data_IF_149061622047
#
_entry.id   IF_149061622047
#
_cell.length_a   1.000
_cell.length_b   1.000
_cell.length_c   1.000
_cell.angle_alpha   90.00
_cell.angle_beta   90.00
_cell.angle_gamma   90.00
#
_symmetry.space_group_name_H-M   'P 1'
#
loop_
_entity.id
_entity.type
_entity.pdbx_description
1 polymer ?
#
# COMPACT_ATOMS: atom_id res chain seq x y z
N UNK A 1 20.34 6.93 7.99
CA UNK A 1 21.56 6.59 7.43
C UNK A 1 21.72 6.15 6.24
N UNK A 2 21.88 6.50 5.12
CA UNK A 2 21.69 6.10 3.71
C UNK A 2 23.16 4.91 3.33
N UNK A 3 22.57 3.67 3.08
CA UNK A 3 23.60 2.62 3.03
C UNK A 3 23.98 2.37 1.16
N UNK A 4 22.85 2.99 0.38
CA UNK A 4 22.30 2.26 -0.60
C UNK A 4 23.37 2.54 -1.63
N UNK A 5 25.07 3.30 -1.22
CA UNK A 5 26.01 3.74 -2.34
C UNK A 5 26.76 2.31 -1.79
N UNK A 6 26.76 1.39 -1.21
CA UNK A 6 27.27 0.33 -0.31
C UNK A 6 27.33 -0.70 -0.81
N UNK A 7 25.88 -1.06 -1.76
CA UNK A 7 25.20 -2.07 -2.62
C UNK A 7 26.28 -2.22 -3.80
N UNK A 8 27.21 -1.46 -3.84
CA UNK A 8 27.78 -1.77 -5.47
C UNK A 8 28.84 -2.65 -4.63
N UNK A 9 29.26 -3.36 -3.28
CA UNK A 9 30.12 -4.38 -3.42
C UNK A 9 29.41 -5.49 -3.09
N UNK A 10 28.28 -5.04 -3.03
CA UNK A 10 27.38 -6.79 -2.81
C UNK A 10 27.27 -7.14 -4.49
N UNK A 11 27.15 -5.81 -5.26
CA UNK A 11 26.68 -6.36 -6.99
C UNK A 11 27.75 -7.22 -7.58
N UNK A 12 29.34 -6.60 -6.91
CA UNK A 12 30.63 -7.18 -7.11
C UNK A 12 30.22 -8.33 -6.49
N UNK A 13 29.68 -9.02 -5.84
CA UNK A 13 30.57 -10.29 -5.10
C UNK A 13 30.19 -11.90 -6.10
N UNK A 14 31.11 -13.02 -6.38
CA UNK A 14 30.79 -13.65 -7.60
C UNK A 14 29.28 -14.04 -7.30
N UNK A 15 28.63 -14.41 -5.84
CA UNK A 15 28.02 -15.26 -5.20
C UNK A 15 26.60 -14.65 -5.52
N UNK A 16 26.82 -13.29 -5.96
CA UNK A 16 25.18 -12.40 -6.48
C UNK A 16 25.09 -12.59 -7.66
N UNK A 17 26.67 -12.59 -8.58
CA UNK A 17 26.18 -12.13 -10.07
C UNK A 17 25.67 -14.02 -10.14
N UNK A 18 25.76 -14.84 -9.79
CA UNK A 18 24.78 -16.23 -9.48
C UNK A 18 23.73 -16.80 -9.32
N UNK A 19 23.63 -15.90 -7.95
CA UNK A 19 22.26 -15.82 -7.82
C UNK A 19 21.19 -15.01 -8.65
N UNK A 20 21.55 -13.47 -9.00
CA UNK A 20 20.78 -12.92 -9.95
C UNK A 20 20.61 -13.97 -11.20
N UNK A 21 21.79 -14.30 -11.93
CA UNK A 21 21.63 -14.73 -13.22
C UNK A 21 20.32 -16.51 -13.36
N UNK A 22 20.39 -16.88 -12.25
CA UNK A 22 19.70 -18.28 -11.31
C UNK A 22 18.13 -17.94 -11.73
N UNK A 23 18.06 -16.33 -10.75
CA UNK A 23 16.66 -15.83 -10.61
C UNK A 23 16.26 -14.90 -12.00
N UNK A 24 16.67 -14.47 -12.82
CA UNK A 24 16.32 -13.95 -14.20
C UNK A 24 16.35 -15.14 -15.08
N UNK A 25 16.89 -16.23 -15.05
CA UNK A 25 17.05 -17.07 -16.34
C UNK A 25 15.65 -17.68 -16.04
N UNK A 26 14.87 -18.41 -14.69
CA UNK A 26 13.96 -19.01 -14.43
C UNK A 26 13.05 -18.22 -14.60
N UNK A 27 12.18 -17.94 -15.68
CA UNK A 27 11.22 -17.19 -15.77
C UNK A 27 10.10 -18.05 -16.05
N UNK A 28 9.35 -18.52 -14.55
CA UNK A 28 7.70 -18.85 -14.17
C UNK A 28 7.50 -20.19 -14.03
N UNK A 29 8.60 -20.99 -13.52
CA UNK A 29 7.63 -22.17 -12.81
C UNK A 29 8.81 -22.88 -11.59
N UNK A 30 9.70 -22.62 -11.22
CA UNK A 30 10.45 -23.61 -10.66
C UNK A 30 11.68 -22.77 -9.80
N UNK A 31 11.18 -22.09 -8.78
CA UNK A 31 11.49 -22.31 -7.55
C UNK A 31 11.18 -23.20 -7.12
N UNK A 32 11.53 -24.50 -7.45
CA UNK A 32 10.69 -26.08 -6.45
C UNK A 32 12.92 -25.65 -5.57
N UNK A 33 12.15 -24.95 -4.17
CA UNK A 33 13.25 -25.41 -3.44
C UNK A 33 15.21 -24.59 -3.57
N UNK A 34 15.04 -23.17 -3.50
CA UNK A 34 16.44 -22.98 -3.77
C UNK A 34 16.67 -23.04 -2.27
N UNK A 35 18.30 -23.26 -2.40
CA UNK A 35 18.97 -23.90 -1.42
C UNK A 35 19.26 -22.95 -0.67
N UNK A 36 19.26 -22.83 0.98
CA UNK A 36 19.71 -21.64 1.78
C UNK A 36 20.74 -21.23 1.49
N UNK A 37 21.26 -20.05 1.46
CA UNK A 37 22.23 -19.29 1.16
C UNK A 37 23.49 -19.43 2.89
N UNK A 38 22.73 -19.58 3.28
CA UNK A 38 23.25 -19.58 4.57
C UNK A 38 24.10 -18.07 5.07
N UNK A 39 23.09 -17.55 5.04
CA UNK A 39 22.85 -15.59 5.04
C UNK A 39 22.98 -15.52 6.76
N UNK A 40 24.30 -14.43 6.90
CA UNK A 40 24.09 -13.97 8.51
C UNK A 40 23.12 -13.02 7.94
N UNK A 41 22.16 -12.88 9.00
CA UNK A 41 21.05 -11.84 9.41
C UNK A 41 21.35 -10.49 8.98
N UNK A 42 22.31 -10.22 9.19
CA UNK A 42 23.11 -8.63 9.18
C UNK A 42 23.16 -8.52 7.13
N UNK A 43 23.27 -9.27 7.07
CA UNK A 43 23.86 -9.15 5.39
C UNK A 43 22.42 -9.53 4.42
N UNK A 44 21.24 -9.53 5.45
CA UNK A 44 19.88 -10.08 4.24
C UNK A 44 19.76 -8.54 3.95
N UNK A 45 19.39 -7.54 4.74
CA UNK A 45 18.62 -6.06 4.43
C UNK A 45 19.58 -5.79 3.12
N UNK A 46 20.72 -5.72 2.90
CA UNK A 46 21.75 -5.37 1.91
C UNK A 46 21.71 -6.15 0.58
N UNK A 47 21.66 -7.58 0.56
CA UNK A 47 20.88 -8.82 -0.41
C UNK A 47 20.18 -8.52 -1.22
N UNK A 48 18.81 -7.89 -0.36
CA UNK A 48 17.49 -7.53 -0.72
C UNK A 48 17.52 -6.24 -1.38
N UNK A 49 18.05 -5.58 -1.09
CA UNK A 49 17.87 -4.14 -1.81
C UNK A 49 18.79 -3.81 -3.14
N UNK A 50 20.16 -4.87 -3.09
CA UNK A 50 20.38 -5.04 -4.26
C UNK A 50 20.15 -6.07 -5.50
N UNK A 51 18.93 -7.06 -4.93
CA UNK A 51 18.39 -7.69 -5.65
C UNK A 51 17.29 -7.28 -6.40
N UNK A 52 16.53 -5.84 -5.09
CA UNK A 52 15.12 -5.06 -5.47
C UNK A 52 15.63 -4.01 -6.64
N UNK A 53 17.21 -3.83 -6.76
CA UNK A 53 17.43 -2.57 -7.48
C UNK A 53 17.56 -3.49 -9.23
N UNK A 54 18.23 -4.58 -9.14
CA UNK A 54 18.56 -5.73 -9.90
C UNK A 54 18.03 -6.04 -10.96
N UNK A 55 17.27 -6.62 -10.24
CA UNK A 55 15.73 -7.51 -10.82
C UNK A 55 14.31 -6.93 -11.64
N UNK A 56 14.09 -5.46 -10.93
CA UNK A 56 13.10 -4.51 -11.56
C UNK A 56 11.86 -5.66 -11.29
N UNK A 57 11.64 -5.97 -10.65
CA UNK A 57 10.27 -6.92 -10.62
C UNK A 57 9.84 -6.51 -9.28
N UNK A 58 8.77 -6.82 -8.62
CA UNK A 58 7.76 -7.13 -7.26
C UNK A 58 8.83 -8.17 -6.52
N UNK A 59 8.98 -7.76 -5.17
CA UNK A 59 9.81 -8.51 -4.25
C UNK A 59 8.99 -8.73 -2.86
N UNK A 60 8.56 -10.27 -2.86
CA UNK A 60 8.02 -10.54 -1.49
C UNK A 60 8.64 -10.89 -0.64
N UNK A 61 8.94 -10.34 0.28
CA UNK A 61 9.84 -10.70 1.30
C UNK A 61 9.01 -11.80 2.83
N UNK A 62 9.09 -13.17 3.07
CA UNK A 62 8.26 -13.77 4.06
C UNK A 62 8.88 -14.25 4.91
N UNK A 63 9.21 -13.56 6.43
CA UNK A 63 9.23 -14.08 7.67
C UNK A 63 8.84 -14.29 8.78
N UNK A 64 9.59 -15.20 9.71
CA UNK A 64 8.30 -16.05 10.65
C UNK A 64 7.52 -15.52 11.24
N UNK A 65 8.11 -14.26 11.71
CA UNK A 65 6.87 -13.29 12.74
C UNK A 65 6.92 -11.63 12.11
N UNK A 66 5.60 -11.04 13.02
CA UNK A 66 5.50 -9.67 12.61
C UNK A 66 6.56 -8.84 13.04
N UNK A 67 7.33 -8.97 14.31
CA UNK A 67 8.41 -8.37 15.09
C UNK A 67 9.59 -7.96 13.97
N UNK A 68 9.96 -9.71 13.08
CA UNK A 68 10.83 -9.94 12.46
C UNK A 68 10.68 -9.19 10.79
N UNK A 69 9.53 -8.99 10.89
CA UNK A 69 8.86 -8.27 9.57
C UNK A 69 8.81 -6.81 9.53
N UNK A 70 8.84 -6.09 11.34
CA UNK A 70 8.92 -4.84 11.45
C UNK A 70 10.28 -4.61 11.36
N UNK A 71 11.21 -4.91 11.85
CA UNK A 71 13.07 -5.31 12.14
C UNK A 71 13.94 -5.09 10.62
N UNK A 72 13.32 -5.98 9.93
CA UNK A 72 13.61 -6.26 8.23
C UNK A 72 13.14 -4.62 8.38
N UNK A 73 12.06 -4.37 7.88
CA UNK A 73 11.56 -3.22 6.95
C UNK A 73 12.75 -2.38 7.58
N UNK A 74 12.62 -2.12 8.80
CA UNK A 74 13.26 -0.74 9.39
C UNK A 74 15.24 -1.16 8.78
N UNK A 75 15.24 -2.09 8.81
CA UNK A 75 17.04 -2.05 8.86
C UNK A 75 17.17 -2.12 6.69
N UNK A 76 15.79 -2.53 6.41
CA UNK A 76 16.28 -2.77 4.85
C UNK A 76 15.67 -1.20 4.34
N UNK A 77 15.09 -0.60 4.88
CA UNK A 77 14.63 0.85 4.67
C UNK A 77 15.91 1.57 4.25
N UNK A 78 17.39 1.07 5.16
CA UNK A 78 18.66 2.20 4.94
C UNK A 78 19.20 1.81 3.81
N UNK A 79 19.07 0.25 3.20
CA UNK A 79 19.89 0.14 1.99
C UNK A 79 19.55 0.53 0.65
N UNK A 80 17.72 1.12 0.83
CA UNK A 80 17.13 1.46 -0.22
C UNK A 80 17.32 2.50 -1.18
N UNK A 81 17.93 2.94 -2.38
CA UNK A 81 18.00 4.76 -2.60
C UNK A 81 16.41 4.98 -3.20
N UNK A 82 15.41 4.19 -3.53
CA UNK A 82 14.21 4.74 -2.98
C UNK A 82 13.13 4.15 -1.77
N UNK A 83 13.22 4.51 -0.48
CA UNK A 83 12.74 4.08 0.63
C UNK A 83 10.74 3.96 0.04
N UNK A 84 10.50 4.96 -0.99
CA UNK A 84 8.75 4.82 -0.81
C UNK A 84 7.87 3.71 -1.67
N UNK A 85 9.39 2.59 -2.05
CA UNK A 85 8.90 1.35 -2.91
C UNK A 85 8.85 0.03 -1.64
N UNK A 86 9.40 0.68 -0.65
CA UNK A 86 9.66 -0.16 0.63
C UNK A 86 8.64 -0.37 1.72
N UNK A 87 7.34 -1.98 1.56
CA UNK A 87 6.15 -2.06 2.30
C UNK A 87 6.42 -2.61 3.12
N UNK A 88 5.60 -2.67 4.29
CA UNK A 88 5.54 -3.86 5.36
C UNK A 88 3.80 -4.11 4.95
N UNK A 89 3.25 -5.14 4.85
CA UNK A 89 2.25 -6.12 4.83
C UNK A 89 1.84 -6.28 6.27
N UNK A 90 1.27 -5.87 7.00
CA UNK A 90 1.63 -5.56 8.46
C UNK A 90 0.36 -7.20 8.99
N UNK A 91 0.66 -7.56 9.85
CA UNK A 91 -0.13 -8.78 10.48
C UNK A 91 -1.39 -7.78 11.37
N UNK A 92 -2.19 -8.34 11.23
CA UNK A 92 -3.54 -8.25 12.29
C UNK A 92 -2.89 -8.66 14.04
N UNK A 93 -3.69 -8.00 15.04
CA UNK A 93 -3.22 -8.46 16.38
C UNK A 93 -4.01 -9.59 16.32
N UNK A 94 -5.59 -9.42 15.77
CA UNK A 94 -6.39 -10.41 16.09
C UNK A 94 -6.04 -11.88 15.58
N UNK A 95 -6.42 -12.96 15.97
CA UNK A 95 -6.36 -14.39 15.62
C UNK A 95 -7.25 -14.67 14.20
N UNK A 96 -7.02 -15.51 13.85
CA UNK A 96 -7.63 -16.25 12.50
C UNK A 96 -9.16 -16.58 13.24
N UNK A 97 -10.96 -16.15 12.57
CA UNK A 97 -11.80 -16.19 13.11
C UNK A 97 -11.97 -15.40 14.27
N UNK A 98 -11.30 -14.68 14.96
CA UNK A 98 -11.63 -13.97 15.95
C UNK A 98 -12.29 -12.24 15.46
N UNK A 99 -13.44 -12.30 15.98
CA UNK A 99 -14.32 -10.79 15.60
C UNK A 99 -13.71 -9.69 16.21
N UNK A 100 -12.86 -9.53 16.30
CA UNK A 100 -11.79 -8.34 16.91
C UNK A 100 -11.58 -7.71 15.94
N UNK A 101 -11.47 -6.14 16.20
CA UNK A 101 -11.45 -4.66 14.85
C UNK A 101 -9.52 -5.00 15.13
N UNK A 102 -9.92 -4.60 13.82
CA UNK A 102 -7.96 -4.14 13.13
C UNK A 102 -7.76 -2.43 13.49
N UNK A 103 -6.36 -2.53 13.83
CA UNK A 103 -6.17 -1.59 14.15
C UNK A 103 -5.64 -0.56 12.34
N UNK A 104 -5.76 0.65 12.61
CA UNK A 104 -6.05 0.90 11.19
C UNK A 104 -4.65 1.49 10.81
N UNK A 105 -3.42 1.26 11.50
CA UNK A 105 -2.25 1.24 10.35
C UNK A 105 -2.35 -0.26 10.29
N UNK A 106 -2.87 -1.12 10.36
CA UNK A 106 -3.03 -2.80 9.62
C UNK A 106 -3.94 -2.25 8.55
N UNK A 107 -4.87 -1.78 8.57
CA UNK A 107 -6.06 -1.68 7.26
C UNK A 107 -5.43 -0.94 6.31
N UNK A 108 -4.46 0.27 6.80
CA UNK A 108 -4.11 1.06 5.99
C UNK A 108 -2.89 0.48 5.53
N UNK A 109 -1.86 -0.01 6.16
CA UNK A 109 -0.49 -0.77 5.42
C UNK A 109 -0.86 -2.02 5.00
N UNK A 110 -1.88 -2.69 4.78
CA UNK A 110 -2.12 -3.50 3.73
C UNK A 110 -2.92 -3.58 2.25
N UNK A 111 -3.87 -2.11 2.63
CA UNK A 111 -4.31 -1.64 1.40
C UNK A 111 -3.37 -0.97 0.33
N UNK A 112 -2.35 -0.09 1.22
CA UNK A 112 -1.28 0.10 0.53
C UNK A 112 -0.06 -0.38 0.04
N UNK A 113 -0.05 -1.57 0.57
CA UNK A 113 0.48 -2.82 0.03
C UNK A 113 -0.33 -3.60 -1.28
N UNK A 114 -1.40 -3.81 -1.55
CA UNK A 114 -2.26 -3.69 -2.13
C UNK A 114 -2.48 -3.09 -3.41
N UNK A 115 -2.41 -1.91 -3.33
CA UNK A 115 -2.79 -0.30 -4.60
C UNK A 115 -1.13 -0.49 -5.15
N UNK A 116 -0.17 -0.79 -4.48
CA UNK A 116 0.75 -1.13 -5.05
C UNK A 116 1.66 -2.11 -5.59
N UNK A 117 0.77 -2.86 -5.64
CA UNK A 117 1.13 -4.41 -6.19
C UNK A 117 -0.08 -4.61 -7.33
N UNK A 118 -0.75 -3.92 -7.70
CA UNK A 118 -1.81 -3.33 -8.54
C UNK A 118 -1.16 -2.20 -9.47
N UNK A 119 -0.69 -1.94 -9.33
CA UNK A 119 0.15 -0.59 -10.08
C UNK A 119 1.45 0.05 -10.00
N UNK A 120 2.39 -1.37 -10.08
CA UNK A 120 3.65 -1.32 -9.85
C UNK A 120 4.47 -0.04 -10.58
N UNK A 121 4.01 0.27 -11.54
CA UNK A 121 4.48 1.30 -12.22
C UNK A 121 5.93 0.81 -12.91
N UNK A 122 6.91 2.18 -12.90
CA UNK A 122 8.37 1.51 -13.53
C UNK A 122 9.34 1.37 -12.23
N UNK A 123 8.31 1.05 -10.72
CA UNK A 123 8.96 1.65 -9.82
C UNK A 123 8.28 0.01 -8.85
N UNK A 124 8.59 -1.76 -9.08
CA UNK A 124 7.84 -2.50 -8.38
C UNK A 124 8.22 -2.49 -7.32
N UNK A 125 7.21 -2.93 -6.17
CA UNK A 125 7.58 -2.67 -4.92
C UNK A 125 8.43 -3.80 -4.02
N UNK A 126 8.59 -3.72 -2.86
CA UNK A 126 9.21 -4.66 -1.72
C UNK A 126 8.84 -4.34 -1.13
N UNK A 127 7.83 -5.42 -0.75
CA UNK A 127 7.03 -5.93 0.58
C UNK A 127 7.61 -6.68 1.50
N UNK A 128 7.70 -6.72 2.81
CA UNK A 128 7.78 -7.46 3.99
C UNK A 128 6.81 -8.22 4.48
N UNK A 129 6.30 -9.00 4.78
CA UNK A 129 5.30 -9.48 5.31
C UNK A 129 5.60 -10.82 6.23
N UNK A 130 4.88 -11.32 7.20
CA UNK A 130 4.85 -12.21 8.27
C UNK A 130 4.37 -13.51 7.08
N UNK A 131 4.81 -14.90 7.73
CA UNK A 131 4.17 -16.13 7.42
C UNK A 131 2.27 -16.16 8.30
N UNK A 132 1.86 -15.39 8.99
CA UNK A 132 0.49 -15.24 8.92
C UNK A 132 -0.24 -14.14 8.85
N UNK A 133 0.37 -13.20 8.50
CA UNK A 133 -0.01 -11.92 7.80
C UNK A 133 -0.33 -12.46 6.27
N UNK A 134 0.76 -13.61 5.85
CA UNK A 134 0.55 -13.87 4.26
C UNK A 134 -1.21 -15.00 4.08
N UNK A 135 -1.01 -15.80 5.32
CA UNK A 135 -2.22 -16.42 5.32
C UNK A 135 -3.50 -16.09 5.76
N UNK A 136 -3.75 -14.65 6.11
CA UNK A 136 -5.06 -13.76 6.68
C UNK A 136 -5.51 -13.41 4.81
N UNK A 137 -6.55 -14.07 4.62
CA UNK A 137 -7.39 -13.75 3.35
C UNK A 137 -7.72 -12.38 2.88
N UNK A 138 -7.03 -11.92 2.10
CA UNK A 138 -7.38 -10.56 1.73
C UNK A 138 -8.31 -10.31 0.13
N UNK A 139 -8.42 -8.90 0.26
CA UNK A 139 -9.97 -8.37 -0.73
C UNK A 139 -9.31 -9.02 -2.28
N UNK A 140 -10.17 -9.65 -3.34
CA UNK A 140 -9.42 -10.13 -3.99
C UNK A 140 -8.89 -8.77 -5.37
N UNK A 141 -7.91 -9.23 -5.82
CA UNK A 141 -7.71 -7.84 -6.97
C UNK A 141 -8.32 -7.59 -7.96
N UNK A 142 -9.62 -8.17 -8.60
CA UNK A 142 -10.44 -7.65 -9.60
C UNK A 142 -11.51 -6.38 -8.61
N UNK A 143 -11.71 -7.37 -6.97
CA UNK A 143 -12.77 -6.64 -5.97
C UNK A 143 -11.67 -4.92 -5.78
N UNK A 144 -10.95 -5.18 -5.59
CA UNK A 144 -9.83 -3.76 -5.24
C UNK A 144 -9.89 -2.85 -6.42
N UNK A 145 -9.91 -3.45 -7.66
CA UNK A 145 -9.56 -2.68 -9.19
C UNK A 145 -10.93 -1.76 -8.92
N UNK A 146 -12.43 -2.96 -9.14
CA UNK A 146 -13.04 -1.91 -9.14
C UNK A 146 -14.06 -1.19 -8.50
N UNK A 147 -13.55 -1.47 -7.35
CA UNK A 147 -13.44 0.01 -5.41
C UNK A 147 -12.96 1.27 -6.34
N UNK A 148 -12.05 1.02 -6.63
CA UNK A 148 -10.72 1.99 -7.20
C UNK A 148 -11.53 2.67 -8.18
N UNK A 149 -11.54 4.27 -7.59
CA UNK A 149 -11.99 5.38 -8.66
C UNK A 149 -11.09 6.72 -8.59
N UNK A 150 -10.29 6.81 -9.55
CA UNK A 150 -9.98 8.06 -10.14
C UNK A 150 -10.52 9.26 -10.42
N UNK A 151 -10.67 10.54 -9.89
CA UNK A 151 -11.46 11.85 -10.02
C UNK A 151 -10.26 12.82 -10.45
N UNK A 152 -10.76 13.39 -11.50
CA UNK A 152 -10.02 14.80 -12.09
C UNK A 152 -10.71 16.07 -11.54
N UNK A 153 -10.00 17.01 -12.12
CA UNK A 153 -10.76 18.60 -12.10
C UNK A 153 -10.99 18.73 -13.29
N UNK A 154 -12.38 19.20 -13.35
CA UNK A 154 -13.08 18.92 -14.77
C UNK A 154 -14.15 17.83 -15.36
N UNK A 155 -14.04 17.04 -14.36
CA UNK A 155 -14.67 15.90 -14.46
C UNK A 155 -16.62 16.01 -14.07
N UNK A 156 -17.39 15.51 -14.68
CA UNK A 156 -18.70 15.28 -13.94
C UNK A 156 -19.08 13.96 -13.79
N UNK A 157 -19.50 14.38 -12.27
CA UNK A 157 -19.85 13.17 -10.97
C UNK A 157 -20.52 13.69 -10.55
N UNK A 158 -22.00 13.42 -9.80
CA UNK A 158 -22.63 13.22 -8.75
C UNK A 158 -21.64 12.93 -7.48
N UNK A 159 -22.01 14.26 -6.56
CA UNK A 159 -22.19 13.96 -5.03
C UNK A 159 -22.21 12.52 -4.09
N UNK A 160 -24.04 12.35 -4.59
CA UNK A 160 -24.57 11.12 -3.68
C UNK A 160 -24.13 10.04 -4.22
N UNK A 161 -23.99 9.76 -5.55
CA UNK A 161 -23.11 8.41 -6.38
C UNK A 161 -21.38 8.33 -5.96
N UNK A 162 -21.23 9.45 -5.34
CA UNK A 162 -19.34 8.96 -4.61
C UNK A 162 -19.71 8.55 -3.23
N UNK A 163 -20.41 9.02 -2.45
CA UNK A 163 -20.75 9.42 -1.10
C UNK A 163 -21.26 7.65 -1.18
N UNK A 164 -22.22 7.59 -1.50
CA UNK A 164 -22.94 5.89 -1.71
C UNK A 164 -22.14 4.80 -2.17
N UNK A 165 -21.10 4.88 -3.45
CA UNK A 165 -20.29 4.34 -3.19
C UNK A 165 -19.01 3.89 -2.23
N UNK A 166 -18.82 5.07 -2.24
CA UNK A 166 -17.90 4.78 -0.90
C UNK A 166 -18.26 4.62 0.29
N UNK A 167 -19.12 4.63 1.08
CA UNK A 167 -19.83 3.61 2.13
C UNK A 167 -19.77 2.17 2.07
N UNK A 168 -20.04 1.67 0.39
CA UNK A 168 -20.04 0.20 0.14
C UNK A 168 -18.69 0.08 0.04
N UNK A 169 -17.73 0.64 0.01
CA UNK A 169 -16.32 0.45 -0.22
C UNK A 169 -14.93 0.62 1.39
N UNK A 170 -16.21 0.86 2.43
CA UNK A 170 -15.67 1.15 3.74
C UNK A 170 -15.03 2.16 3.93
N UNK A 171 -15.47 3.06 3.48
CA UNK A 171 -15.50 4.87 4.20
C UNK A 171 -16.62 5.05 4.96
N UNK A 172 -16.17 5.92 5.93
CA UNK A 172 -17.17 5.99 7.67
C UNK A 172 -16.86 7.54 6.99
N UNK A 173 -18.62 7.88 7.29
CA UNK A 173 -18.39 9.60 7.54
C UNK A 173 -18.17 10.03 8.45
N UNK A 174 -17.62 11.28 8.58
CA UNK A 174 -17.05 11.97 9.78
C UNK A 174 -17.37 13.84 9.83
N UNK A 175 -17.59 14.22 10.92
CA UNK A 175 -18.10 15.51 11.11
C UNK A 175 -16.83 16.58 9.99
N UNK A 176 -15.30 16.23 10.63
CA UNK A 176 -14.54 16.35 10.25
C UNK A 176 -13.45 15.20 9.67
N UNK A 177 -12.86 15.37 8.84
CA UNK A 177 -11.90 14.27 8.42
C UNK A 177 -10.20 14.13 8.97
N UNK A 178 -10.30 13.42 9.76
CA UNK A 178 -9.03 13.63 10.70
C UNK A 178 -8.07 11.72 10.28
N UNK A 179 -8.95 11.14 10.32
CA UNK A 179 -8.08 9.82 10.02
C UNK A 179 -8.39 8.88 8.33
N UNK A 180 -7.29 8.61 7.83
CA UNK A 180 -7.36 7.37 6.97
C UNK A 180 -8.98 6.73 6.66
N UNK A 181 -9.43 6.60 5.33
CA UNK A 181 -10.76 6.19 5.47
C UNK A 181 -12.20 6.38 5.89
N UNK A 182 -11.90 7.76 6.23
CA UNK A 182 -12.69 9.10 6.52
C UNK A 182 -13.19 9.81 5.28
N UNK A 183 -14.92 10.41 5.55
CA UNK A 183 -15.06 11.75 4.40
C UNK A 183 -15.83 12.45 5.41
N UNK A 184 -15.89 13.65 4.83
CA UNK A 184 -17.18 14.56 5.38
C UNK A 184 -17.54 15.10 4.15
N UNK A 185 -19.05 15.60 3.77
CA UNK A 185 -19.83 16.29 2.86
C UNK A 185 -19.81 17.63 3.52
N UNK A 186 -19.75 18.94 3.11
CA UNK A 186 -20.50 20.36 3.27
C UNK A 186 -20.98 20.89 2.39
N UNK A 187 -22.17 21.35 1.63
CA UNK A 187 -22.73 22.24 0.71
C UNK A 187 -22.04 21.23 -0.35
N UNK A 188 -21.23 22.10 -1.46
CA UNK A 188 -20.50 21.41 -2.81
C UNK A 188 -19.46 21.02 -2.28
N UNK A 189 -18.61 20.53 -1.27
CA UNK A 189 -17.46 20.13 -0.59
C UNK A 189 -17.79 18.78 -0.42
N UNK A 190 -16.60 17.93 -0.54
CA UNK A 190 -16.27 16.64 0.13
C UNK A 190 -15.42 16.40 0.23
N UNK A 191 -14.71 16.14 1.27
CA UNK A 191 -13.58 15.69 1.62
C UNK A 191 -13.39 14.13 2.05
N UNK A 192 -11.89 13.57 1.55
CA UNK A 192 -12.22 12.27 1.51
C UNK A 192 -10.37 12.03 2.24
N UNK A 193 -10.25 10.99 2.92
CA UNK A 193 -8.52 10.27 3.47
C UNK A 193 -8.76 9.02 3.04
N UNK A 194 -8.23 9.04 1.42
CA UNK A 194 -7.71 8.14 1.01
C UNK A 194 -6.30 7.51 1.92
N UNK A 195 -6.65 5.83 1.85
CA UNK A 195 -5.46 4.84 2.70
C UNK A 195 -4.29 4.91 2.36
N UNK A 196 -4.12 5.19 0.80
CA UNK A 196 -3.04 4.97 -0.13
C UNK A 196 -2.06 6.69 0.36
N UNK A 197 -2.84 7.51 0.58
CA UNK A 197 -2.33 9.04 0.11
C UNK A 197 -2.12 9.55 1.80
N UNK A 198 -0.57 10.42 1.50
CA UNK A 198 -0.50 11.25 2.63
C UNK A 198 -0.59 11.90 3.37
N UNK A 199 -2.20 12.02 2.94
CA UNK A 199 -2.74 13.15 3.73
C UNK A 199 -4.64 13.54 2.92
N UNK A 200 -5.38 13.73 3.86
CA UNK A 200 -6.54 14.04 2.82
C UNK A 200 -6.78 14.89 1.84
N UNK A 201 -8.02 14.48 0.87
CA UNK A 201 -7.90 15.44 0.14
C UNK A 201 -9.50 16.19 -0.20
N UNK A 202 -9.61 16.84 -0.31
CA UNK A 202 -10.61 17.83 -0.25
C UNK A 202 -11.30 18.41 -1.89
N UNK A 203 -12.68 18.02 -2.58
CA UNK A 203 -12.95 17.98 -3.36
C UNK A 203 -13.89 19.27 -3.58
N UNK A 204 -13.87 20.16 -4.46
CA UNK A 204 -14.73 21.17 -4.62
C UNK A 204 -15.32 21.39 -5.44
N UNK A 205 -16.68 21.28 -5.58
CA UNK A 205 -17.78 20.58 -6.87
C UNK A 205 -18.72 22.02 -7.14
N UNK A 206 -19.00 22.34 -8.27
CA UNK A 206 -19.97 23.49 -9.27
C UNK A 206 -20.76 22.55 -9.72
N UNK A 207 -22.28 22.66 -9.04
CA UNK A 207 -23.19 21.33 -9.91
C UNK A 207 -22.68 19.87 -9.64
N UNK A 208 -22.65 19.30 -10.71
CA UNK A 208 -22.00 17.70 -10.64
C UNK A 208 -20.41 17.83 -11.38
N UNK A 209 -19.63 19.09 -11.24
CA UNK A 209 -18.76 19.18 -11.85
C UNK A 209 -17.63 19.29 -10.77
N UNK A 210 -16.37 18.46 -10.92
CA UNK A 210 -15.11 18.67 -10.17
C UNK A 210 -14.37 19.70 -10.60
N UNK A 211 -14.88 20.88 -9.73
CA UNK A 211 -13.82 22.45 -10.43
C UNK A 211 -12.54 22.30 -9.39
N UNK A 212 -12.35 21.94 -8.35
CA UNK A 212 -10.99 21.83 -7.62
C UNK A 212 -10.81 20.48 -7.09
N UNK A 213 -9.41 20.04 -6.59
CA UNK A 213 -9.04 19.40 -5.90
C UNK A 213 -7.43 19.47 -5.09
N UNK A 214 -7.73 18.92 -3.80
CA UNK A 214 -6.43 20.15 -3.03
C UNK A 214 -6.60 19.15 -1.88
N UNK A 215 -5.26 18.96 -1.78
CA UNK A 215 -4.55 18.34 -0.57
C UNK A 215 -5.07 18.96 0.80
N UNK A 216 -5.05 18.83 1.91
CA UNK A 216 -5.28 19.70 3.34
C UNK A 216 -4.71 18.90 4.19
N UNK A 217 -4.28 19.55 4.99
CA UNK A 217 -3.71 19.25 6.87
C UNK A 217 -4.82 18.90 7.72
N UNK A 218 -4.75 17.57 8.14
CA UNK A 218 -6.23 17.57 9.30
C UNK A 218 -5.66 17.69 10.40
N UNK A 219 -5.38 18.29 10.67
CA UNK A 219 -4.89 19.06 11.96
C UNK A 219 -5.92 20.22 11.90
N UNK A 220 -5.07 21.13 10.75
CA UNK A 220 -5.35 22.65 10.94
C UNK A 220 -6.82 22.93 9.71
N UNK A 221 -6.83 22.45 8.94
CA UNK A 221 -8.06 21.84 8.00
C UNK A 221 -7.42 23.05 7.34
N UNK A 222 -6.53 23.34 6.93
CA UNK A 222 -5.89 23.78 5.60
C UNK A 222 -5.76 23.58 4.36
N UNK A 223 -5.70 24.00 3.12
CA UNK A 223 -5.46 23.59 2.13
C UNK A 223 -3.66 23.98 1.93
N UNK A 224 -3.44 22.94 1.01
CA UNK A 224 -2.17 22.98 0.66
C UNK A 224 -1.77 23.17 -0.58
N UNK A 225 -1.61 21.38 -1.51
CA UNK A 225 -1.48 21.44 -2.90
C UNK A 225 -2.39 21.63 -3.62
N UNK A 226 -2.88 21.75 -5.15
CA UNK A 226 -3.27 21.41 -5.70
C UNK A 226 -3.19 20.30 -6.65
N UNK A 227 -4.35 19.52 -6.97
CA UNK A 227 -4.22 18.30 -7.25
C UNK A 227 -5.07 18.39 -8.91
N UNK A 228 -4.35 17.55 -10.14
CA UNK A 228 -5.02 17.44 -11.06
C UNK A 228 -6.34 16.65 -10.72
N UNK A 229 -5.23 15.30 -10.30
CA UNK A 229 -6.78 14.43 -10.55
C UNK A 229 -6.26 13.23 -8.82
N UNK A 230 -7.06 12.40 -7.83
CA UNK A 230 -6.76 12.25 -6.91
C UNK A 230 -7.27 10.19 -7.04
N UNK A 231 -7.04 9.41 -6.88
CA UNK A 231 -7.12 7.91 -6.89
C UNK A 231 -7.57 7.66 -5.13
N UNK A 232 -8.69 7.08 -5.31
CA UNK A 232 -9.17 7.00 -3.99
C UNK A 232 -9.72 4.81 -4.34
N UNK A 233 -8.97 4.08 -3.33
CA UNK A 233 -9.46 2.78 -3.48
C UNK A 233 -9.66 2.79 -2.53
N UNK A 234 -10.51 1.23 -2.11
CA UNK A 234 -11.07 1.18 -0.73
C UNK A 234 -10.37 1.36 0.32
N UNK A 235 -11.42 1.55 1.30
CA UNK A 235 -10.97 1.51 3.12
C UNK A 235 -11.34 0.58 3.52
N UNK A 236 -11.04 -0.53 3.15
CA UNK A 236 -11.25 -1.63 3.84
C UNK A 236 -11.19 -3.02 3.14
N UNK A 237 -10.29 -4.03 3.57
CA UNK A 237 -10.53 -5.27 2.75
C UNK A 237 -11.79 -6.31 2.74
N UNK A 238 -12.77 -5.78 4.01
CA UNK A 238 -14.23 -6.25 3.98
C UNK A 238 -14.96 -5.37 3.77
N UNK A 239 -15.49 -5.19 2.85
CA UNK A 239 -16.19 -4.72 1.70
C UNK A 239 -17.98 -4.21 2.38
N UNK A 240 -17.95 -3.38 2.84
CA UNK A 240 -20.26 -3.81 3.38
C UNK A 240 -20.75 -4.38 2.41
N UNK A 241 -20.41 -3.65 1.13
CA UNK A 241 -21.18 -4.07 -0.29
C UNK A 241 -21.22 -5.44 -0.43
N UNK A 242 -20.47 -6.43 0.11
CA UNK A 242 -19.97 -7.76 -0.21
C UNK A 242 -20.54 -8.48 0.88
N UNK A 243 -20.92 -8.04 2.06
CA UNK A 243 -21.39 -8.50 3.51
C UNK A 243 -23.28 -8.76 2.83
N UNK A 244 -23.49 -9.35 3.95
CA UNK A 244 -25.00 -9.78 3.97
C UNK A 244 -25.70 -8.66 4.51
N UNK A 245 -26.79 -8.23 3.54
CA UNK A 245 -27.44 -6.92 3.82
C UNK A 245 -28.00 -6.49 5.32
N UNK A 246 -27.25 -5.35 6.36
CA UNK A 246 -28.38 -5.60 7.52
C UNK A 246 -29.35 -4.68 7.87
N UNK A 247 -30.00 -5.70 7.56
CA UNK A 247 -31.54 -5.45 7.70
C UNK A 247 -32.07 -4.43 9.26
#
# INVERSE_FOLDING_TARGET
>A
MDFSPLLALITRAPGYAELKGTLQSETGSALRHGRPLGLLRAARPALLAALAQDLSRPLLVVVATAERSRALTESLRAWMADPTRLHRFPEPNALFYERAPWTQEVVVGRLQVLAALLEPGDRPPVVVTSVRALMQATLPPRQFRLGTRTLRRGQLTSMEKLVAAWMGLGYRPATVVEEPGQFSRRGGILDVYPPTDEGPVRIEFFGDEVESLRRFDPATQRSRERLERVTIPPASEALPRLGPAIA
#
